data_IF_454637210753
#
_entry.id   IF_454637210753
#
_cell.length_a   1.000
_cell.length_b   1.000
_cell.length_c   1.000
_cell.angle_alpha   90.00
_cell.angle_beta   90.00
_cell.angle_gamma   90.00
#
_symmetry.space_group_name_H-M   'P 1'
#
loop_
_entity.id
_entity.type
_entity.pdbx_description
1 polymer ?
#
# COMPACT_ATOMS: atom_id res chain seq x y z
N UNK A 1 -22.79 12.35 20.12
CA UNK A 1 -22.08 13.01 18.41
C UNK A 1 -20.86 12.31 18.54
N UNK A 2 -19.64 12.53 19.13
CA UNK A 2 -18.15 11.78 19.35
C UNK A 2 -18.45 10.14 18.44
N UNK A 3 -19.34 9.34 19.83
CA UNK A 3 -19.33 7.74 19.23
C UNK A 3 -19.74 7.49 17.56
N UNK A 4 -20.89 8.43 17.51
CA UNK A 4 -21.28 7.97 15.88
C UNK A 4 -20.17 8.07 14.41
N UNK A 5 -19.46 9.53 15.08
CA UNK A 5 -18.12 9.27 14.16
C UNK A 5 -17.31 8.62 14.67
N UNK A 6 -17.01 8.30 15.11
CA UNK A 6 -15.72 7.11 15.42
C UNK A 6 -16.36 5.75 14.80
N UNK A 7 -17.50 5.34 14.78
CA UNK A 7 -18.08 3.79 14.35
C UNK A 7 -18.07 4.45 12.97
N UNK A 8 -18.34 5.13 12.39
CA UNK A 8 -18.65 5.06 11.11
C UNK A 8 -17.56 5.58 10.59
N UNK A 9 -16.72 6.21 10.77
CA UNK A 9 -15.12 6.25 10.72
C UNK A 9 -14.37 4.63 10.53
N UNK A 10 -14.86 4.28 11.59
CA UNK A 10 -14.04 2.54 11.57
C UNK A 10 -14.93 1.57 10.47
N UNK A 11 -16.38 1.48 10.07
CA UNK A 11 -16.93 1.07 9.19
C UNK A 11 -16.12 1.93 7.90
N UNK A 12 -16.33 2.84 7.82
CA UNK A 12 -15.60 3.10 6.42
C UNK A 12 -14.06 2.56 5.59
N UNK A 13 -13.35 2.51 6.85
CA UNK A 13 -11.76 2.12 6.96
C UNK A 13 -11.96 0.71 6.56
N UNK A 14 -12.84 0.24 7.18
CA UNK A 14 -12.64 -1.77 7.36
C UNK A 14 -13.54 -1.98 5.76
N UNK A 15 -15.06 -1.08 5.21
CA UNK A 15 -15.38 -1.57 3.70
C UNK A 15 -13.94 -1.04 2.73
N UNK A 16 -13.34 -0.08 3.00
CA UNK A 16 -11.96 0.23 2.31
C UNK A 16 -11.25 -0.64 1.96
N UNK A 17 -10.83 -1.37 3.32
CA UNK A 17 -9.79 -2.19 3.46
C UNK A 17 -9.97 -3.41 2.77
N UNK A 18 -11.07 -3.68 3.11
CA UNK A 18 -11.47 -4.81 2.53
C UNK A 18 -12.02 -5.39 0.95
N UNK A 19 -12.27 -4.10 0.29
CA UNK A 19 -12.32 -3.40 -0.98
C UNK A 19 -11.03 -3.86 -1.48
N UNK A 20 -9.74 -3.13 -0.66
CA UNK A 20 -8.58 -3.20 -1.42
C UNK A 20 -8.15 -4.63 -1.52
N UNK A 21 -8.11 -5.53 -0.28
CA UNK A 21 -7.55 -6.96 -0.62
C UNK A 21 -8.35 -7.67 -1.60
N UNK A 22 -10.10 -7.39 -1.27
CA UNK A 22 -10.87 -8.19 -2.88
C UNK A 22 -10.42 -7.92 -4.07
N UNK A 23 -10.21 -6.75 -4.53
CA UNK A 23 -9.17 -5.93 -5.69
C UNK A 23 -7.67 -7.32 -5.74
N UNK A 24 -7.14 -6.52 -5.08
CA UNK A 24 -5.62 -7.69 -5.20
C UNK A 24 -6.16 -8.67 -5.18
N UNK A 25 -6.91 -9.79 -4.50
CA UNK A 25 -7.33 -11.22 -4.80
C UNK A 25 -7.72 -11.18 -6.21
N UNK A 26 -9.00 -10.58 -6.63
CA UNK A 26 -9.04 -10.67 -8.10
C UNK A 26 -8.23 -10.54 -8.91
N UNK A 27 -7.20 -9.57 -8.80
CA UNK A 27 -6.02 -9.19 -9.96
C UNK A 27 -5.07 -10.26 -9.84
N UNK A 28 -4.77 -10.56 -8.58
CA UNK A 28 -3.23 -11.05 -8.29
C UNK A 28 -3.90 -12.86 -8.25
N UNK A 29 -4.54 -13.15 -7.78
CA UNK A 29 -5.24 -14.56 -8.04
C UNK A 29 -5.90 -14.97 -8.98
N UNK A 30 -7.54 -14.44 -9.20
CA UNK A 30 -8.55 -14.77 -9.65
C UNK A 30 -7.58 -14.45 -11.57
N UNK A 31 -7.68 -13.13 -12.03
CA UNK A 31 -7.48 -13.25 -13.18
C UNK A 31 -6.28 -13.53 -14.01
N UNK A 32 -5.13 -13.72 -13.16
CA UNK A 32 -3.68 -14.41 -13.19
C UNK A 32 -4.40 -16.26 -13.40
N UNK A 33 -5.56 -16.53 -13.49
CA UNK A 33 -5.84 -17.84 -13.80
C UNK A 33 -4.93 -18.44 -12.83
N UNK A 34 -4.50 -18.84 -11.45
CA UNK A 34 -3.62 -19.32 -10.24
C UNK A 34 -4.66 -20.85 -9.88
N UNK A 35 -3.96 -21.65 -9.87
CA UNK A 35 -4.35 -23.40 -10.15
C UNK A 35 -4.11 -23.82 -8.95
N UNK A 36 -5.11 -24.40 -7.92
CA UNK A 36 -4.14 -25.62 -7.27
C UNK A 36 -3.37 -25.40 -5.77
N UNK A 37 -2.17 -25.90 -5.38
CA UNK A 37 -1.74 -25.06 -3.88
C UNK A 37 -1.49 -23.89 -4.10
N UNK A 38 -1.00 -23.15 -5.53
CA UNK A 38 -0.58 -21.91 -5.37
C UNK A 38 -1.30 -20.70 -5.08
N UNK A 39 -3.27 -21.29 -5.82
CA UNK A 39 -4.23 -20.27 -5.29
C UNK A 39 -4.35 -20.45 -3.95
N UNK A 40 -4.30 -21.38 -2.96
CA UNK A 40 -4.49 -21.40 -1.93
C UNK A 40 -3.42 -20.44 -1.12
N UNK A 41 -2.60 -21.04 -1.13
CA UNK A 41 -1.37 -19.62 -0.47
C UNK A 41 -1.09 -18.12 -1.02
N UNK A 42 -1.40 -18.00 -1.98
CA UNK A 42 -2.06 -16.65 -2.18
C UNK A 42 -3.53 -16.20 -1.65
N UNK A 43 -4.29 -17.22 -1.66
CA UNK A 43 -5.53 -16.64 -1.09
C UNK A 43 -5.13 -15.96 0.50
N UNK A 44 -4.69 -16.98 1.11
CA UNK A 44 -4.64 -17.48 2.22
C UNK A 44 -3.41 -16.29 3.03
N UNK A 45 -2.54 -16.16 2.11
CA UNK A 45 -1.96 -14.63 2.28
C UNK A 45 -2.50 -13.27 2.59
N UNK A 46 -3.17 -13.11 1.46
CA UNK A 46 -3.99 -11.96 1.33
C UNK A 46 -5.12 -11.76 2.78
N UNK A 47 -5.66 -13.14 2.71
CA UNK A 47 -6.37 -13.06 3.90
C UNK A 47 -5.91 -12.89 5.40
N UNK A 48 -5.20 -13.39 5.37
CA UNK A 48 -4.23 -13.48 6.81
C UNK A 48 -3.32 -12.40 7.16
N UNK A 49 -3.25 -11.74 5.99
CA UNK A 49 -2.53 -10.03 6.15
C UNK A 49 -3.83 -9.06 6.33
N UNK A 50 -4.52 -9.28 6.02
CA UNK A 50 -6.10 -8.66 5.98
C UNK A 50 -6.10 -8.60 7.63
N UNK A 51 -6.32 -10.04 7.94
CA UNK A 51 -6.77 -10.36 9.31
C UNK A 51 -5.53 -9.12 10.39
N UNK A 52 -4.61 -9.70 9.96
CA UNK A 52 -2.83 -8.37 10.61
C UNK A 52 -3.70 -7.07 10.91
N UNK A 53 -3.87 -6.64 9.73
CA UNK A 53 -4.34 -5.07 9.68
C UNK A 53 -5.28 -5.18 10.30
N UNK A 54 -6.49 -5.40 10.83
CA UNK A 54 -7.46 -5.12 11.96
C UNK A 54 -6.98 -5.90 13.10
N UNK A 55 -6.44 -6.73 13.47
CA UNK A 55 -5.90 -7.69 14.52
C UNK A 55 -4.70 -6.31 15.38
N UNK A 56 -4.23 -5.39 14.56
CA UNK A 56 -3.11 -4.60 14.75
C UNK A 56 -3.51 -3.77 16.36
N UNK A 57 -4.38 -2.77 16.09
CA UNK A 57 -5.18 -2.01 17.39
C UNK A 57 -5.22 -2.76 18.78
N UNK A 58 -5.97 -4.10 18.35
CA UNK A 58 -6.11 -4.77 19.33
C UNK A 58 -5.05 -5.80 20.19
N UNK A 59 -4.36 -6.08 18.94
CA UNK A 59 -2.87 -6.43 19.53
C UNK A 59 -1.52 -6.02 20.64
N UNK A 60 -1.66 -4.90 19.76
CA UNK A 60 -1.13 -3.83 20.70
C UNK A 60 -1.68 -3.46 22.25
N UNK A 61 -3.07 -3.70 22.72
CA UNK A 61 -3.62 -3.84 24.13
C UNK A 61 -3.24 -5.38 24.65
N UNK A 62 -3.17 -6.43 24.01
CA UNK A 62 -3.08 -7.45 24.84
C UNK A 62 -1.95 -8.10 25.13
N UNK A 63 -0.81 -7.75 24.02
CA UNK A 63 0.52 -8.13 23.83
C UNK A 63 1.80 -6.89 24.28
N UNK A 64 2.71 -7.54 24.76
CA UNK A 64 3.66 -6.40 25.12
C UNK A 64 5.01 -7.03 24.35
N UNK A 65 6.03 -6.30 24.23
CA UNK A 65 7.15 -7.32 23.54
C UNK A 65 7.48 -7.38 22.44
N UNK A 66 8.25 -8.42 22.10
CA UNK A 66 8.53 -8.56 20.52
C UNK A 66 7.58 -8.72 19.38
N UNK A 67 6.56 -9.59 19.92
CA UNK A 67 5.76 -10.25 19.30
C UNK A 67 4.38 -8.75 18.70
N UNK A 68 3.99 -7.89 19.70
CA UNK A 68 3.40 -7.14 18.88
C UNK A 68 4.30 -6.15 18.39
N UNK A 69 5.10 -5.75 18.52
CA UNK A 69 6.52 -5.57 17.35
C UNK A 69 6.40 -5.85 16.25
N UNK A 70 6.70 -7.17 16.15
CA UNK A 70 6.52 -7.90 14.53
C UNK A 70 5.28 -7.58 14.00
N UNK A 71 3.86 -7.44 14.87
CA UNK A 71 2.71 -7.35 14.39
C UNK A 71 2.41 -6.13 13.41
N UNK A 72 2.92 -5.16 14.10
CA UNK A 72 3.05 -4.26 14.30
C UNK A 72 3.37 -3.79 12.92
N UNK A 73 4.90 -4.05 12.72
CA UNK A 73 5.51 -4.19 11.61
C UNK A 73 5.36 -4.83 10.51
N UNK A 74 4.83 -6.24 10.24
CA UNK A 74 3.93 -6.51 9.51
C UNK A 74 2.76 -5.75 9.10
N UNK A 75 2.07 -5.38 10.11
CA UNK A 75 0.63 -4.58 9.63
C UNK A 75 0.75 -3.32 8.64
N UNK A 76 2.42 -2.63 9.16
CA UNK A 76 2.06 -1.33 8.54
C UNK A 76 3.23 -1.41 7.39
N UNK A 77 3.85 -2.64 7.11
CA UNK A 77 4.54 -3.01 5.87
C UNK A 77 3.80 -3.56 4.99
N UNK A 78 2.31 -4.21 5.07
CA UNK A 78 1.90 -4.83 4.31
C UNK A 78 1.10 -3.60 4.04
N UNK A 79 0.23 -2.26 4.81
CA UNK A 79 0.38 -1.44 4.20
C UNK A 79 0.52 -0.99 3.04
N UNK A 80 2.11 -0.71 3.32
CA UNK A 80 2.51 0.33 2.28
C UNK A 80 2.63 -0.91 0.92
N UNK A 81 3.05 -2.64 1.20
CA UNK A 81 3.12 -3.09 0.09
C UNK A 81 1.42 -3.31 -0.55
N UNK A 82 0.59 -3.24 0.30
CA UNK A 82 -0.93 -3.09 -0.37
C UNK A 82 -0.90 -1.74 -1.23
N UNK A 83 -0.67 -0.45 -0.83
CA UNK A 83 -0.51 0.87 -1.42
C UNK A 83 -0.06 0.68 -2.82
N UNK A 84 1.16 0.40 -2.64
CA UNK A 84 2.45 0.42 -3.82
C UNK A 84 1.64 -1.04 -5.40
N UNK A 85 0.78 -2.16 -4.56
CA UNK A 85 0.45 -2.75 -5.37
C UNK A 85 -1.13 -2.59 -6.21
N UNK A 86 -2.04 -1.41 -4.91
CA UNK A 86 -3.07 -0.79 -6.05
C UNK A 86 -2.59 0.42 -7.06
N UNK A 87 -1.54 1.10 -6.89
CA UNK A 87 -1.06 1.85 -7.39
C UNK A 87 -0.81 1.25 -8.83
N UNK A 88 -0.30 -0.29 -8.52
CA UNK A 88 0.84 -0.64 -10.31
C UNK A 88 -0.33 -1.27 -10.74
N UNK A 89 -1.69 -1.71 -10.36
CA UNK A 89 -2.29 -2.65 -10.52
C UNK A 89 -3.49 -1.62 -10.97
N UNK A 90 -4.19 -0.22 -10.44
CA UNK A 90 -5.06 0.28 -10.68
C UNK A 90 -4.57 1.18 -11.53
N UNK A 91 -3.39 1.55 -11.88
CA UNK A 91 -2.82 2.50 -13.20
C UNK A 91 -2.72 1.38 -14.31
N UNK A 92 -2.32 -0.14 -14.19
CA UNK A 92 -2.40 -0.57 -15.01
C UNK A 92 -4.04 -0.75 -15.97
N UNK A 93 -5.31 -0.67 -14.87
CA UNK A 93 -6.67 -0.96 -15.16
C UNK A 93 -7.35 0.13 -15.54
N UNK A 94 -6.47 1.57 -14.96
CA UNK A 94 -7.01 2.77 -16.17
C UNK A 94 -6.63 2.80 -17.23
N UNK A 95 -5.01 2.35 -17.37
CA UNK A 95 -4.35 2.31 -18.78
C UNK A 95 -5.44 1.54 -20.03
N UNK A 96 -6.07 0.38 -19.68
CA UNK A 96 -6.88 -0.45 -19.78
C UNK A 96 -8.05 0.19 -20.31
N UNK A 97 -8.54 0.99 -19.31
CA UNK A 97 -9.61 1.52 -19.58
C UNK A 97 -9.87 2.89 -20.99
N UNK A 98 -8.91 3.85 -20.54
CA UNK A 98 -8.70 4.71 -21.27
C UNK A 98 -8.15 4.27 -22.82
N UNK A 99 -7.42 3.37 -22.60
CA UNK A 99 -7.28 3.05 -24.16
C UNK A 99 -8.87 2.17 -25.06
N UNK A 100 -9.13 1.32 -24.50
CA UNK A 100 -10.54 0.86 -24.83
C UNK A 100 -11.49 2.02 -24.98
N UNK A 101 -11.71 2.78 -24.00
CA UNK A 101 -12.53 4.31 -24.04
C UNK A 101 -12.27 5.84 -25.39
N UNK A 102 -10.42 5.08 -25.80
CA UNK A 102 -10.36 5.97 -26.94
C UNK A 102 -9.95 5.25 -28.25
N UNK A 103 -10.77 3.65 -27.98
CA UNK A 103 -11.34 3.06 -29.91
C UNK A 103 -10.03 2.82 -29.88
N UNK A 104 -8.55 2.78 -29.54
CA UNK A 104 -7.61 2.51 -29.98
C UNK A 104 -7.91 1.06 -30.77
N UNK A 105 -8.18 0.21 -29.71
CA UNK A 105 -8.24 -0.94 -30.33
C UNK A 105 -9.59 -2.08 -30.89
N UNK A 106 -9.89 -2.39 -31.74
CA UNK A 106 -10.83 -3.20 -31.99
C UNK A 106 -11.26 -4.20 -31.25
N UNK A 107 -12.66 -4.54 -30.76
CA UNK A 107 -12.81 -5.66 -29.97
C UNK A 107 -13.13 -6.35 -30.40
N UNK A 108 -12.02 -7.10 -31.38
CA UNK A 108 -12.26 -8.54 -31.71
C UNK A 108 -11.68 -9.29 -30.61
N UNK A 109 -12.93 -10.70 -30.64
CA UNK A 109 -12.96 -11.88 -29.88
C UNK A 109 -11.40 -12.06 -29.32
N UNK A 110 -10.95 -11.50 -28.23
CA UNK A 110 -9.48 -12.04 -28.17
C UNK A 110 -9.61 -13.84 -27.26
N UNK A 111 -9.20 -14.48 -28.22
CA UNK A 111 -8.56 -15.77 -27.41
C UNK A 111 -8.47 -16.30 -26.37
N UNK A 112 -9.28 -16.94 -25.09
CA UNK A 112 -9.21 -17.24 -23.86
C UNK A 112 -7.37 -17.10 -23.55
N UNK A 113 -6.91 -17.92 -24.03
CA UNK A 113 -5.13 -17.65 -24.41
C UNK A 113 -4.66 -16.55 -24.14
N UNK A 114 -4.87 -15.62 -25.48
CA UNK A 114 -4.07 -14.12 -25.50
C UNK A 114 -5.01 -13.71 -23.83
N UNK A 115 -6.11 -13.79 -23.74
CA UNK A 115 -6.71 -12.70 -22.55
C UNK A 115 -5.80 -13.06 -21.13
N UNK A 116 -5.55 -14.42 -21.51
CA UNK A 116 -5.24 -15.16 -20.03
C UNK A 116 -3.53 -14.80 -19.87
N UNK A 117 -2.63 -14.89 -21.18
CA UNK A 117 -1.25 -14.12 -20.96
C UNK A 117 -1.24 -12.70 -20.90
N UNK A 118 -2.21 -11.81 -20.86
CA UNK A 118 -2.19 -10.55 -21.26
C UNK A 118 -1.83 -10.27 -19.57
N UNK A 119 -3.35 -11.14 -18.88
CA UNK A 119 -3.45 -11.18 -17.39
C UNK A 119 -2.28 -11.16 -16.54
N UNK A 120 -1.32 -12.66 -16.91
CA UNK A 120 -0.40 -12.82 -16.28
C UNK A 120 0.33 -12.02 -16.54
N UNK A 121 1.04 -11.55 -17.44
CA UNK A 121 2.09 -10.87 -17.55
C UNK A 121 2.30 -9.28 -16.78
N UNK A 122 0.34 -8.67 -17.28
CA UNK A 122 0.32 -7.51 -16.40
C UNK A 122 0.07 -7.73 -14.47
N UNK A 123 -0.29 -8.58 -14.07
CA UNK A 123 -0.43 -8.89 -12.72
C UNK A 123 1.06 -9.32 -12.12
N UNK A 124 1.99 -10.08 -13.39
CA UNK A 124 3.35 -10.82 -12.45
C UNK A 124 4.29 -8.87 -12.94
N UNK A 125 3.79 -8.16 -13.85
CA UNK A 125 4.55 -6.67 -13.95
C UNK A 125 4.31 -6.13 -12.97
N UNK A 126 2.92 -6.10 -12.46
CA UNK A 126 2.21 -4.90 -11.69
C UNK A 126 2.86 -5.32 -10.10
N UNK A 127 2.82 -6.54 -9.96
CA UNK A 127 3.25 -7.00 -8.44
C UNK A 127 4.63 -7.13 -8.39
N UNK A 128 5.70 -6.99 -9.17
CA UNK A 128 7.40 -7.10 -9.07
C UNK A 128 7.84 -5.48 -8.89
N UNK A 129 6.71 -4.85 -9.66
CA UNK A 129 6.71 -3.33 -9.41
C UNK A 129 6.08 -2.81 -7.99
N UNK A 130 5.43 -3.22 -7.80
CA UNK A 130 5.14 -3.13 -6.18
C UNK A 130 6.07 -3.61 -5.55
N UNK A 131 6.54 -4.64 -5.46
CA UNK A 131 7.14 -5.34 -4.70
C UNK A 131 9.27 -4.49 -4.66
N UNK A 132 9.26 -4.24 -5.66
CA UNK A 132 10.68 -3.14 -5.92
C UNK A 132 10.14 -1.84 -4.82
N UNK A 133 9.11 -1.38 -5.36
CA UNK A 133 8.84 -0.19 -4.53
C UNK A 133 8.58 -0.28 -3.10
N UNK A 134 8.04 -1.08 -2.78
CA UNK A 134 7.98 -1.69 -1.17
C UNK A 134 9.21 -1.81 -0.58
N UNK A 135 10.56 -2.74 -1.36
CA UNK A 135 11.37 -2.70 -0.90
C UNK A 135 12.36 -1.53 -1.00
N UNK A 136 12.71 -0.19 -1.72
CA UNK A 136 12.98 0.77 -1.68
C UNK A 136 12.49 1.76 -0.21
N UNK A 137 10.97 1.21 -0.31
CA UNK A 137 10.38 1.90 0.62
C UNK A 137 10.48 1.32 2.38
N UNK A 138 11.24 0.33 2.39
CA UNK A 138 11.48 0.01 3.53
C UNK A 138 12.94 -0.10 3.73
N UNK A 139 13.74 0.31 2.64
CA UNK A 139 15.34 0.48 3.12
C UNK A 139 15.42 2.15 3.04
N UNK A 140 14.43 2.90 2.79
CA UNK A 140 14.18 4.74 3.25
C UNK A 140 14.00 4.78 4.56
N UNK A 141 12.50 3.41 5.01
CA UNK A 141 12.52 3.83 6.55
C UNK A 141 13.47 3.82 7.35
N UNK A 142 14.30 2.83 7.01
CA UNK A 142 15.55 2.56 7.91
C UNK A 142 16.67 2.99 7.56
N UNK A 143 16.53 4.20 6.94
CA UNK A 143 17.97 4.69 6.72
C UNK A 143 18.07 5.89 7.59
N UNK A 144 19.02 6.34 8.23
CA UNK A 144 19.22 7.56 8.86
C UNK A 144 18.29 9.00 7.95
N UNK A 145 18.07 9.50 9.61
CA UNK A 145 17.56 10.76 9.35
C UNK A 145 18.37 11.28 8.80
N UNK A 146 18.23 12.72 7.49
CA UNK A 146 18.34 13.38 6.67
C UNK A 146 18.42 15.19 8.03
N UNK A 147 19.56 15.32 8.20
CA UNK A 147 19.56 16.67 9.06
C UNK A 147 19.66 17.76 7.72
N UNK A 148 18.54 18.68 8.10
CA UNK A 148 18.57 19.73 6.65
C UNK A 148 18.86 20.99 7.72
N UNK A 149 20.23 21.35 7.69
CA UNK A 149 19.93 22.75 7.47
C UNK A 149 19.21 24.06 6.82
N UNK A 150 18.09 24.73 7.11
CA UNK A 150 17.76 25.71 6.79
C UNK A 150 17.56 26.80 7.29
N UNK A 151 18.08 28.35 6.57
CA UNK A 151 18.57 29.28 7.31
C UNK A 151 17.39 29.95 7.02
N UNK A 152 16.59 30.86 8.19
CA UNK A 152 15.25 31.24 8.04
C UNK A 152 15.37 32.84 8.26
N UNK A 153 15.74 33.52 7.06
CA UNK A 153 15.87 35.20 7.71
C UNK A 153 14.75 35.50 8.38
N UNK A 154 14.72 36.26 9.33
CA UNK A 154 13.69 37.11 10.31
C UNK A 154 14.32 38.60 10.20
N UNK A 155 13.18 39.75 9.76
CA UNK A 155 13.45 40.81 9.47
C UNK A 155 13.66 41.55 10.71
N UNK A 156 12.92 41.16 12.14
CA UNK A 156 13.17 41.80 13.21
C UNK A 156 13.85 40.54 14.50
N UNK A 157 15.30 39.91 14.30
CA UNK A 157 15.74 39.61 14.75
C UNK A 157 16.68 40.01 15.63
N UNK A 158 16.61 40.34 17.09
CA UNK A 158 17.78 41.27 17.77
C UNK A 158 18.88 40.69 17.16
N UNK A 159 19.96 41.63 17.44
CA UNK A 159 21.38 41.41 16.84
C UNK A 159 22.16 40.60 17.96
N UNK A 160 21.42 40.24 18.93
CA UNK A 160 21.90 38.94 19.72
C UNK A 160 21.61 37.57 19.78
N UNK A 161 20.31 37.59 19.35
CA UNK A 161 20.20 35.93 18.21
C UNK A 161 20.83 35.94 17.10
N UNK A 162 21.46 36.66 16.46
CA UNK A 162 22.01 35.95 15.12
C UNK A 162 23.14 35.32 15.02
N UNK A 163 22.86 33.68 14.32
CA UNK A 163 23.22 32.40 14.02
C UNK A 163 23.10 32.12 15.41
N UNK A 164 21.80 32.32 15.95
CA UNK A 164 20.42 30.84 17.19
C UNK A 164 20.39 29.96 16.48
N UNK A 165 20.84 29.06 16.77
CA UNK A 165 20.32 27.41 15.51
C UNK A 165 19.18 26.87 16.94
N UNK A 166 17.90 26.53 16.15
CA UNK A 166 16.95 25.90 16.71
C UNK A 166 16.46 24.26 15.72
N UNK A 167 16.81 23.34 16.71
CA UNK A 167 16.49 22.09 16.20
C UNK A 167 14.64 21.48 16.39
N UNK A 168 14.82 21.46 15.27
CA UNK A 168 13.00 21.20 14.85
C UNK A 168 12.86 19.21 14.71
N UNK A 169 12.54 18.85 15.52
CA UNK A 169 12.30 17.00 15.45
C UNK A 169 10.99 17.00 15.09
N UNK A 170 10.52 16.83 14.06
CA UNK A 170 8.72 16.13 13.20
C UNK A 170 9.09 14.53 13.91
N UNK A 171 7.72 14.12 14.01
CA UNK A 171 7.42 12.79 14.36
C UNK A 171 6.34 12.77 13.57
#
# INVERSE_FOLDING_TARGET
>A
MRIAVTVMFVLFICTLSLFAHRYLWIRLVRDTGLAGPMRVCASVAIVTMCGVMFAGPTANRLFEGPIALLAAAAAFTWMGVMFYSLVTLGGSDLIRWAVRAAGVFDSGELSLERRLFLQRSVGVGAATAAALASGVALRNANALPQVKHVEVKLSNLPAHLDGFTIVQISD
#
